data_IF_649034269126
#
_entry.id   IF_649034269126
#
_cell.length_a   1.000
_cell.length_b   1.000
_cell.length_c   1.000
_cell.angle_alpha   90.00
_cell.angle_beta   90.00
_cell.angle_gamma   90.00
#
_symmetry.space_group_name_H-M   'P 1'
#
loop_
_entity.id
_entity.type
_entity.pdbx_description
1 polymer ?
#
# COMPACT_ATOMS: atom_id res chain seq x y z
N UNK A 1 -12.33 -18.87 -14.05
CA UNK A 1 -11.42 -17.90 -13.32
C UNK A 1 -12.09 -17.34 -12.25
N UNK A 2 -11.43 -17.00 -10.69
CA UNK A 2 -11.01 -16.90 -9.13
C UNK A 2 -11.51 -15.60 -9.24
N UNK A 3 -11.60 -15.04 -8.07
CA UNK A 3 -12.06 -13.94 -7.13
C UNK A 3 -10.83 -13.02 -7.25
N UNK A 4 -11.17 -12.22 -7.47
CA UNK A 4 -10.21 -11.14 -7.52
C UNK A 4 -9.99 -9.71 -6.22
N UNK A 5 -9.01 -10.24 -5.28
CA UNK A 5 -9.30 -8.85 -4.36
C UNK A 5 -8.57 -7.68 -4.41
N UNK A 6 -9.02 -6.72 -4.86
CA UNK A 6 -9.08 -5.29 -4.90
C UNK A 6 -8.44 -4.46 -3.68
N UNK A 7 -8.23 -4.99 -2.91
CA UNK A 7 -7.76 -4.49 -1.70
C UNK A 7 -7.14 -5.03 -0.57
N UNK A 8 -6.00 -5.10 -0.19
CA UNK A 8 -5.25 -6.12 0.53
C UNK A 8 -4.02 -5.34 1.28
N UNK A 9 -3.88 -5.60 2.79
CA UNK A 9 -2.63 -5.35 3.15
C UNK A 9 -1.77 -7.01 3.35
N UNK A 10 -1.54 -7.99 2.97
CA UNK A 10 -1.38 -9.28 3.22
C UNK A 10 -0.21 -9.40 4.02
N UNK A 11 0.40 -9.34 4.38
CA UNK A 11 1.05 -9.51 5.66
C UNK A 11 0.63 -9.21 6.86
N UNK A 12 -0.37 -8.49 7.18
CA UNK A 12 -1.09 -8.44 8.46
C UNK A 12 -2.16 -9.08 8.93
N UNK A 13 -1.95 -10.74 8.18
CA UNK A 13 -2.68 -11.88 9.07
C UNK A 13 -2.50 -12.07 10.25
N UNK A 14 -1.07 -11.69 10.72
CA UNK A 14 -0.20 -11.64 11.98
C UNK A 14 -1.06 -10.98 12.74
N UNK A 15 -2.19 -10.09 12.36
CA UNK A 15 -3.27 -8.91 13.67
C UNK A 15 -4.55 -9.32 13.31
N UNK A 16 -4.74 -10.97 12.70
CA UNK A 16 -5.81 -11.01 12.90
C UNK A 16 -7.04 -11.57 14.11
N UNK A 17 -7.68 -10.88 13.97
CA UNK A 17 -8.43 -10.54 15.79
C UNK A 17 -8.21 -10.13 16.41
N UNK A 18 -7.26 -9.23 16.32
CA UNK A 18 -6.42 -8.09 17.42
C UNK A 18 -6.52 -6.95 17.19
N UNK A 19 -7.36 -6.59 18.49
CA UNK A 19 -8.04 -5.29 18.66
C UNK A 19 -9.21 -4.60 17.93
N UNK A 20 -9.88 -5.74 16.98
CA UNK A 20 -11.11 -5.54 15.95
C UNK A 20 -11.68 -4.28 16.54
N UNK A 21 -11.97 -3.74 17.94
CA UNK A 21 -12.69 -3.11 18.15
C UNK A 21 -12.54 -1.35 18.16
N UNK A 22 -11.15 -1.12 17.81
CA UNK A 22 -10.90 0.38 18.13
C UNK A 22 -11.08 1.30 16.97
N UNK A 23 -11.43 2.22 16.92
CA UNK A 23 -11.76 3.51 15.74
C UNK A 23 -10.19 3.62 15.20
N UNK A 24 -10.32 3.88 13.53
CA UNK A 24 -8.94 3.71 12.98
C UNK A 24 -7.64 4.09 13.31
N UNK A 25 -7.60 5.28 13.54
CA UNK A 25 -6.52 5.88 14.31
C UNK A 25 -5.53 5.42 15.34
N UNK A 26 -6.99 4.89 16.36
CA UNK A 26 -6.53 4.06 17.76
C UNK A 26 -5.68 2.80 17.33
N UNK A 27 -6.32 2.75 16.66
CA UNK A 27 -6.09 1.20 16.03
C UNK A 27 -4.45 1.35 15.10
N UNK A 28 -4.34 1.86 14.12
CA UNK A 28 -3.23 2.13 13.53
C UNK A 28 -2.22 2.56 14.96
N UNK A 29 -2.25 3.52 15.31
CA UNK A 29 -1.09 4.38 16.16
C UNK A 29 -0.89 3.43 17.43
N UNK A 30 -1.49 2.46 18.27
CA UNK A 30 -1.54 1.89 19.42
C UNK A 30 -1.42 0.30 19.07
N UNK A 31 -1.68 -0.34 17.73
CA UNK A 31 -1.70 -1.80 17.58
C UNK A 31 -1.10 -2.21 16.42
N UNK A 32 -1.41 -1.68 15.13
CA UNK A 32 -0.51 -1.69 14.08
C UNK A 32 0.67 -1.46 13.81
N UNK A 33 0.99 -0.38 13.79
CA UNK A 33 2.45 0.47 13.63
C UNK A 33 3.87 0.22 14.91
N UNK A 34 3.30 -0.10 16.04
CA UNK A 34 4.48 -0.81 16.80
C UNK A 34 4.26 -2.08 16.71
N UNK A 35 3.85 -2.70 16.00
CA UNK A 35 3.54 -4.41 15.66
C UNK A 35 4.54 -4.93 14.25
N UNK A 36 3.86 -3.40 13.82
CA UNK A 36 4.63 -3.96 12.38
C UNK A 36 6.29 -3.45 12.42
N UNK A 37 6.40 -2.44 13.04
CA UNK A 37 8.04 -1.69 13.69
C UNK A 37 9.04 -3.03 14.03
N UNK A 38 8.35 -4.14 14.47
CA UNK A 38 9.43 -5.51 14.91
C UNK A 38 9.06 -6.61 13.99
N UNK A 39 8.34 -6.35 12.50
CA UNK A 39 8.48 -7.30 11.62
C UNK A 39 9.99 -7.37 10.95
N UNK A 40 10.79 -8.20 10.88
CA UNK A 40 11.44 -7.91 10.06
C UNK A 40 11.94 -9.21 8.72
N UNK A 41 12.14 -8.39 7.17
CA UNK A 41 11.71 -9.13 5.96
C UNK A 41 11.84 -10.57 6.17
N UNK A 42 12.20 -11.82 6.59
CA UNK A 42 11.33 -12.83 6.94
C UNK A 42 10.03 -13.01 7.07
N UNK A 43 9.88 -12.51 8.44
CA UNK A 43 8.42 -12.24 9.26
C UNK A 43 7.00 -12.05 7.57
N UNK A 44 7.63 -10.88 7.21
CA UNK A 44 6.80 -10.27 6.08
C UNK A 44 6.62 -11.49 4.88
N UNK A 45 7.80 -12.41 4.26
CA UNK A 45 7.83 -13.05 3.62
C UNK A 45 6.64 -14.44 4.04
N UNK A 46 6.51 -15.04 5.07
CA UNK A 46 5.93 -16.01 5.63
C UNK A 46 5.05 -15.91 5.42
N UNK A 47 4.50 -14.47 6.31
CA UNK A 47 2.97 -13.90 6.13
C UNK A 47 2.40 -13.71 5.31
N UNK A 48 3.28 -13.32 4.27
CA UNK A 48 2.33 -13.15 2.89
C UNK A 48 2.01 -14.29 2.31
N UNK A 49 2.84 -15.52 2.16
CA UNK A 49 2.78 -17.20 2.14
C UNK A 49 1.09 -17.59 2.73
N UNK A 50 1.27 -17.39 4.24
CA UNK A 50 0.34 -17.34 4.97
C UNK A 50 -1.14 -16.63 4.18
N UNK A 51 -0.96 -15.71 3.79
CA UNK A 51 -1.93 -14.79 3.26
C UNK A 51 -2.43 -15.66 1.71
N UNK A 52 -1.71 -15.73 0.85
CA UNK A 52 -1.76 -16.15 -0.31
C UNK A 52 -2.32 -17.54 -0.29
N UNK A 53 -1.99 -18.72 1.23
CA UNK A 53 -2.56 -20.38 0.87
C UNK A 53 -4.17 -19.55 1.18
N UNK A 54 -4.27 -18.47 2.20
CA UNK A 54 -5.83 -18.73 2.47
C UNK A 54 -6.63 -18.00 1.28
N UNK A 55 -6.16 -17.00 0.72
CA UNK A 55 -6.41 -16.59 -1.12
C UNK A 55 -6.89 -17.81 -1.98
N UNK A 56 -5.98 -18.26 -1.79
CA UNK A 56 -6.31 -19.81 -3.14
C UNK A 56 -7.32 -20.41 -2.56
N UNK A 57 -7.57 -20.79 -0.93
CA UNK A 57 -8.20 -21.84 -0.72
C UNK A 57 -9.49 -21.12 -0.47
N UNK A 58 -9.79 -19.73 0.05
CA UNK A 58 -11.32 -19.08 -0.76
C UNK A 58 -11.15 -19.08 -2.05
N UNK A 59 -10.57 -18.89 -3.46
CA UNK A 59 -11.19 -18.89 -4.55
C UNK A 59 -10.55 -17.50 -5.22
N UNK A 60 -9.52 -16.91 -4.29
CA UNK A 60 -9.01 -15.88 -5.00
C UNK A 60 -8.08 -16.02 -5.66
N UNK A 61 -7.97 -15.84 -6.38
CA UNK A 61 -6.52 -15.70 -7.88
C UNK A 61 -5.82 -14.69 -8.08
N UNK A 62 -5.73 -13.50 -7.49
CA UNK A 62 -5.60 -12.52 -7.86
C UNK A 62 -5.43 -10.99 -6.88
N UNK A 63 -4.50 -10.69 -6.04
CA UNK A 63 -4.96 -9.51 -4.97
C UNK A 63 -4.40 -7.91 -5.86
N UNK A 64 -5.08 -7.12 -5.02
CA UNK A 64 -3.87 -5.72 -5.16
C UNK A 64 -3.37 -5.69 -3.69
N UNK A 65 -2.09 -5.35 -3.43
CA UNK A 65 -1.46 -5.17 -2.44
C UNK A 65 -1.09 -4.23 -2.17
N UNK A 66 -0.68 -3.50 -0.95
CA UNK A 66 -0.49 -2.70 -0.25
C UNK A 66 0.44 -2.61 1.27
N UNK A 67 1.83 -2.55 1.16
CA UNK A 67 2.80 -3.06 2.24
C UNK A 67 4.28 -2.62 2.15
N UNK A 68 4.52 -2.49 3.31
CA UNK A 68 5.94 -2.25 3.38
C UNK A 68 6.82 -3.26 3.14
N UNK A 69 8.26 -3.06 3.00
CA UNK A 69 9.19 -4.24 3.36
C UNK A 69 8.72 -5.00 1.81
N UNK A 70 8.23 -4.13 0.93
CA UNK A 70 7.85 -4.54 -0.39
C UNK A 70 8.70 -5.73 -1.15
N UNK A 71 10.15 -5.80 -0.85
CA UNK A 71 11.14 -7.19 -1.56
C UNK A 71 11.00 -8.47 -0.74
N UNK A 72 10.37 -8.58 0.53
CA UNK A 72 9.90 -9.51 1.10
C UNK A 72 8.38 -9.81 0.05
N UNK A 73 7.75 -9.17 -0.08
CA UNK A 73 6.22 -9.49 -0.50
C UNK A 73 5.95 -9.73 -1.67
N UNK A 74 7.29 -9.20 -3.07
CA UNK A 74 7.85 -9.83 -4.06
C UNK A 74 7.96 -11.03 -3.92
N UNK A 75 9.14 -10.91 -3.17
CA UNK A 75 10.12 -12.79 -3.48
C UNK A 75 8.57 -13.64 -2.69
N UNK A 76 8.04 -13.67 -1.44
CA UNK A 76 6.91 -14.75 -1.64
C UNK A 76 5.86 -14.85 -3.13
N UNK A 77 5.52 -13.44 -3.36
CA UNK A 77 4.48 -13.86 -4.73
C UNK A 77 5.35 -14.42 -5.32
N UNK A 78 6.50 -14.50 -5.92
CA UNK A 78 7.32 -14.76 -7.05
C UNK A 78 7.45 -16.27 -6.40
N UNK A 79 7.71 -16.63 -5.74
CA UNK A 79 7.80 -18.36 -4.94
C UNK A 79 6.89 -18.78 -5.04
N UNK A 80 5.42 -18.41 -4.93
CA UNK A 80 4.29 -18.55 -5.09
C UNK A 80 3.82 -18.70 -6.37
N UNK A 81 3.99 -18.23 -7.32
CA UNK A 81 3.53 -17.98 -8.59
C UNK A 81 2.15 -17.02 -8.26
N UNK A 82 1.69 -16.64 -7.03
CA UNK A 82 0.51 -15.79 -7.20
C UNK A 82 0.24 -14.49 -8.12
N UNK A 83 -0.66 -14.44 -8.67
CA UNK A 83 -0.83 -12.85 -9.32
C UNK A 83 -0.95 -11.77 -8.31
N UNK A 84 -0.35 -10.84 -8.41
CA UNK A 84 -0.57 -9.70 -7.80
C UNK A 84 -0.11 -8.06 -8.35
N UNK A 85 -0.98 -7.45 -7.89
CA UNK A 85 -0.61 -6.12 -8.23
C UNK A 85 -0.09 -5.61 -6.81
N UNK A 86 1.19 -4.61 -6.77
CA UNK A 86 1.75 -4.21 -5.90
C UNK A 86 1.61 -2.92 -5.42
N UNK A 87 1.59 -1.98 -4.30
CA UNK A 87 1.99 -1.02 -4.14
C UNK A 87 3.23 -0.70 -2.97
N UNK A 88 3.77 0.43 -2.97
CA UNK A 88 4.13 0.99 -1.91
C UNK A 88 2.85 1.82 -0.57
N UNK A 89 3.66 1.30 0.80
CA UNK A 89 3.11 1.85 1.72
C UNK A 89 3.55 3.59 2.06
N UNK A 90 4.50 3.82 1.23
CA UNK A 90 5.15 5.16 1.56
C UNK A 90 4.41 6.28 2.36
N UNK A 91 4.84 6.90 3.24
CA UNK A 91 4.54 7.83 4.26
C UNK A 91 6.02 8.27 4.89
N UNK A 92 5.62 9.34 5.87
CA UNK A 92 6.53 10.26 6.22
C UNK A 92 7.13 9.46 7.27
N UNK A 93 8.04 7.65 7.18
CA UNK A 93 8.30 6.91 8.06
C UNK A 93 8.93 5.55 7.44
N UNK A 94 8.29 5.26 6.00
CA UNK A 94 8.53 4.56 5.59
C UNK A 94 8.55 4.54 3.99
N UNK A 95 9.76 3.69 3.79
CA UNK A 95 10.13 4.38 2.28
C UNK A 95 10.52 5.68 2.00
N UNK A 96 10.72 5.88 0.63
CA UNK A 96 10.96 7.48 -0.55
C UNK A 96 10.62 7.09 -1.44
N UNK A 97 10.70 7.97 -2.08
CA UNK A 97 9.88 8.20 -3.40
C UNK A 97 11.19 7.66 -4.57
N UNK A 98 12.48 7.23 -4.11
CA UNK A 98 13.37 6.08 -4.78
C UNK A 98 13.42 5.21 -4.99
N UNK A 99 13.10 4.58 -3.25
CA UNK A 99 12.53 3.07 -3.21
C UNK A 99 11.10 3.36 -3.99
N UNK A 100 10.21 3.82 -4.13
CA UNK A 100 8.88 3.79 -5.09
C UNK A 100 9.74 3.99 -6.55
N UNK A 101 10.40 4.88 -7.16
CA UNK A 101 11.28 4.79 -8.71
C UNK A 101 11.67 3.23 -8.53
N UNK A 102 12.77 2.91 -8.13
CA UNK A 102 13.37 1.66 -8.18
C UNK A 102 12.08 0.53 -8.37
N UNK A 103 11.25 0.19 -6.95
CA UNK A 103 10.37 -1.27 -6.97
C UNK A 103 9.31 -1.04 -8.57
N UNK A 104 9.36 0.14 -8.71
CA UNK A 104 8.09 0.03 -10.03
C UNK A 104 9.00 -0.26 -11.02
N UNK A 105 10.25 0.00 -11.37
CA UNK A 105 11.06 -0.33 -12.83
C UNK A 105 11.49 -1.71 -12.44
N UNK A 106 11.61 -2.25 -10.93
CA UNK A 106 12.45 -3.68 -11.00
C UNK A 106 10.93 -4.76 -11.30
N UNK A 107 9.79 -4.27 -10.55
CA UNK A 107 8.74 -5.31 -10.38
C UNK A 107 7.98 -5.43 -11.78
N UNK A 108 7.71 -4.73 -12.38
CA UNK A 108 7.12 -4.25 -13.45
C UNK A 108 8.00 -5.57 -15.11
N UNK A 109 9.18 -5.45 -14.23
CA UNK A 109 10.05 -6.34 -15.37
C UNK A 109 10.14 -7.49 -15.21
N UNK A 110 9.58 -7.72 -13.75
CA UNK A 110 9.97 -9.59 -12.72
C UNK A 110 9.86 -10.46 -13.71
N UNK A 111 8.09 -10.35 -13.62
CA UNK A 111 7.03 -11.39 -14.15
C UNK A 111 6.13 -11.15 -14.85
N UNK A 112 5.11 -12.03 -15.49
CA UNK A 112 3.99 -11.78 -16.24
C UNK A 112 2.89 -11.76 -14.90
N UNK A 113 3.27 -12.31 -13.70
CA UNK A 113 1.92 -12.31 -12.62
C UNK A 113 2.32 -11.14 -11.65
N UNK A 114 3.14 -9.98 -11.65
CA UNK A 114 3.81 -9.47 -10.63
C UNK A 114 3.58 -7.77 -11.30
N UNK A 115 2.73 -7.08 -11.03
CA UNK A 115 2.69 -5.59 -11.31
C UNK A 115 2.83 -4.67 -10.14
N UNK A 116 3.31 -3.56 -10.47
CA UNK A 116 3.47 -2.67 -9.44
C UNK A 116 3.43 -1.46 -9.91
N UNK A 117 2.20 -0.67 -9.45
CA UNK A 117 1.53 0.92 -9.15
C UNK A 117 2.21 2.10 -8.58
N UNK A 118 2.66 3.08 -8.65
CA UNK A 118 2.85 4.20 -7.76
C UNK A 118 1.95 3.89 -6.59
N UNK A 119 2.30 4.71 -5.27
CA UNK A 119 1.12 4.92 -4.33
C UNK A 119 2.20 5.31 -3.09
N UNK A 120 1.36 5.89 -2.20
CA UNK A 120 1.37 5.91 -0.95
C UNK A 120 -0.01 5.68 0.49
N UNK A 121 0.78 5.65 1.95
CA UNK A 121 -0.44 5.21 2.04
C UNK A 121 -2.08 6.32 2.83
N UNK A 122 -1.81 7.07 2.60
CA UNK A 122 -2.68 7.95 2.84
C UNK A 122 -2.17 9.55 3.04
N UNK A 123 -2.99 10.73 2.29
CA UNK A 123 -2.93 11.65 2.88
C UNK A 123 -2.62 12.57 4.06
N UNK A 124 -2.88 12.13 5.28
CA UNK A 124 -2.76 12.52 6.63
C UNK A 124 -1.11 11.73 7.22
N UNK A 125 -0.41 11.10 6.40
CA UNK A 125 0.30 10.37 6.72
C UNK A 125 1.66 10.45 5.87
N UNK A 126 1.24 11.07 5.04
CA UNK A 126 2.28 11.85 3.45
C UNK A 126 2.59 13.19 3.55
N UNK A 127 3.46 14.01 4.01
CA UNK A 127 3.52 15.21 3.91
C UNK A 127 3.68 15.91 1.88
N UNK A 128 3.39 16.86 2.31
CA UNK A 128 3.62 17.61 1.08
C UNK A 128 4.82 17.61 -0.16
N UNK A 129 6.06 17.29 0.34
CA UNK A 129 7.14 17.13 -0.57
C UNK A 129 6.76 15.92 -1.28
N UNK A 130 6.33 14.51 -0.33
CA UNK A 130 6.63 13.34 -0.07
C UNK A 130 5.01 13.21 -1.67
N UNK A 131 4.27 14.01 -1.53
CA UNK A 131 2.93 13.61 -2.72
C UNK A 131 3.27 14.46 -3.86
N UNK A 132 4.20 15.48 -3.76
CA UNK A 132 4.69 16.17 -5.02
C UNK A 132 5.42 15.12 -6.16
N UNK A 133 6.36 14.11 -4.81
CA UNK A 133 7.01 13.73 -5.15
C UNK A 133 6.75 12.13 -6.51
N UNK A 134 5.66 11.88 -6.00
CA UNK A 134 4.89 10.78 -6.09
C UNK A 134 4.36 11.62 -7.30
N UNK A 135 3.75 12.64 -7.29
CA UNK A 135 2.99 13.19 -8.35
C UNK A 135 4.21 12.95 -9.59
N UNK A 136 4.85 13.38 -9.29
CA UNK A 136 6.15 13.71 -10.59
C UNK A 136 6.09 12.41 -11.07
N UNK A 137 7.10 11.58 -10.44
CA UNK A 137 6.55 10.20 -10.78
C UNK A 137 5.35 9.30 -11.42
N UNK A 138 4.45 9.83 -11.28
CA UNK A 138 3.20 9.62 -11.84
C UNK A 138 3.05 9.97 -12.97
N UNK A 139 3.13 11.57 -13.25
CA UNK A 139 3.37 12.59 -14.87
C UNK A 139 4.95 11.62 -15.45
N UNK A 140 6.04 11.22 -15.03
CA UNK A 140 6.89 10.75 -15.55
C UNK A 140 6.80 9.54 -16.59
N UNK A 141 5.96 8.70 -15.58
CA UNK A 141 5.48 6.87 -16.11
C UNK A 141 4.52 6.90 -16.16
N UNK A 142 3.63 7.63 -16.90
CA UNK A 142 2.06 7.65 -17.19
C UNK A 142 1.61 6.47 -16.48
N UNK A 143 1.92 6.87 -15.40
CA UNK A 143 1.04 5.44 -14.07
C UNK A 143 -0.19 6.06 -13.42
N UNK A 144 -0.77 5.30 -13.16
CA UNK A 144 -1.81 5.43 -12.08
C UNK A 144 -0.87 5.51 -10.34
N UNK A 145 -1.84 6.27 -9.52
CA UNK A 145 -1.73 6.17 -7.83
C UNK A 145 -2.79 5.72 -7.43
N UNK A 146 -2.34 5.04 -6.34
CA UNK A 146 -2.86 3.70 -5.46
C UNK A 146 -2.74 4.53 -4.09
N UNK A 147 -4.18 4.62 -3.07
CA UNK A 147 -3.55 5.24 -2.30
C UNK A 147 -4.74 5.13 -1.35
N UNK A 148 -5.15 5.39 0.09
CA UNK A 148 -6.66 5.34 0.71
C UNK A 148 -7.01 6.89 0.58
N UNK A 149 -8.16 6.90 0.38
CA UNK A 149 -8.25 8.50 -0.07
C UNK A 149 -9.51 8.40 0.60
N UNK A 150 -10.03 9.85 1.76
CA UNK A 150 -10.82 10.75 2.37
C UNK A 150 -11.83 8.71 2.95
N UNK A 151 -10.85 8.37 3.50
CA UNK A 151 -11.28 6.91 4.60
C UNK A 151 -11.98 7.38 5.80
N UNK A 152 -11.82 8.50 6.13
CA UNK A 152 -12.30 8.68 7.41
C UNK A 152 -12.83 10.56 7.33
N UNK A 153 -13.61 10.53 8.44
CA UNK A 153 -14.48 11.90 8.50
C UNK A 153 -13.26 12.72 9.07
N UNK A 154 -12.32 12.67 9.85
CA UNK A 154 -10.91 13.52 10.29
C UNK A 154 -10.13 13.47 9.34
N UNK A 155 -9.72 12.50 8.74
CA UNK A 155 -8.87 12.16 6.90
C UNK A 155 -9.61 14.01 6.76
N UNK A 156 -10.62 14.00 5.94
CA UNK A 156 -11.24 15.08 5.09
C UNK A 156 -10.88 16.29 6.24
N UNK A 157 -11.27 15.97 6.98
CA UNK A 157 -11.54 17.38 7.71
C UNK A 157 -10.03 18.17 8.20
N UNK A 158 -8.88 17.47 8.44
CA UNK A 158 -7.84 17.49 8.74
C UNK A 158 -6.99 17.85 7.13
N UNK A 159 -7.37 17.29 6.02
CA UNK A 159 -6.65 17.81 4.83
C UNK A 159 -6.99 19.00 4.83
N UNK A 160 -8.58 19.66 5.28
CA UNK A 160 -9.23 21.08 5.10
C UNK A 160 -8.66 21.50 5.52
N UNK A 161 -7.74 21.30 6.96
CA UNK A 161 -7.19 22.64 7.52
C UNK A 161 -5.82 22.86 7.19
N UNK A 162 -5.50 21.56 7.10
CA UNK A 162 -4.06 22.35 5.94
C UNK A 162 -3.75 22.23 5.03
N UNK A 163 -4.57 22.15 3.56
CA UNK A 163 -4.72 22.23 2.54
C UNK A 163 -6.11 23.45 2.07
N UNK A 164 -7.04 23.76 2.39
CA UNK A 164 -7.79 24.12 2.32
C UNK A 164 -8.81 23.26 1.50
N UNK A 165 -8.93 21.85 1.39
CA UNK A 165 -9.09 21.01 0.12
C UNK A 165 -9.26 19.90 0.92
N UNK A 166 -10.78 18.56 0.18
CA UNK A 166 -10.81 17.40 0.28
C UNK A 166 -9.42 16.71 -0.24
N UNK A 167 -8.99 15.32 0.49
CA UNK A 167 -7.81 14.60 -0.03
C UNK A 167 -7.66 14.75 -1.38
N UNK A 168 -9.76 13.72 -2.62
CA UNK A 168 -9.62 14.02 -3.41
C UNK A 168 -9.07 15.30 -4.69
N UNK A 169 -9.86 16.65 -3.80
CA UNK A 169 -9.29 17.52 -4.56
C UNK A 169 -7.70 17.87 -4.67
N UNK A 170 -7.22 17.33 -3.45
CA UNK A 170 -5.23 17.79 -3.39
C UNK A 170 -5.05 17.08 -3.98
N UNK A 171 -4.77 15.36 -4.39
CA UNK A 171 -4.73 14.40 -5.68
C UNK A 171 -4.96 15.33 -7.27
N UNK A 172 -6.43 16.03 -7.34
CA UNK A 172 -6.33 16.47 -8.42
C UNK A 172 -5.80 17.40 -8.74
N UNK A 173 -5.38 18.16 -7.31
CA UNK A 173 -4.28 19.76 -8.10
C UNK A 173 -3.17 19.49 -8.08
N UNK A 174 -2.55 18.24 -7.24
CA UNK A 174 -0.84 17.66 -7.45
C UNK A 174 -0.97 17.15 -9.01
N UNK A 175 -2.32 16.78 -9.45
CA UNK A 175 -2.18 16.05 -11.17
C UNK A 175 -2.27 14.53 -11.37
N UNK A 176 -2.38 14.31 -9.96
CA UNK A 176 -2.85 12.73 -9.71
C UNK A 176 -3.57 11.76 -10.74
N UNK A 177 -4.88 12.49 -11.20
CA UNK A 177 -5.63 11.90 -12.44
C UNK A 177 -5.48 12.69 -13.42
N UNK A 178 -4.74 11.35 -14.19
CA UNK A 178 -4.43 11.70 -15.87
C UNK A 178 -5.34 10.49 -16.47
#
# INVERSE_FOLDING_TARGET
PGFKNAHTHTPMTFLRSYADDLPLHEWLERQVFPNEAKLAGDDVYWLNILGIMEYLTSGITSNFDMYIQQKNSIAATVDTGFRTVLTSGLNNFVDSPEILEEMYNYVNKLSDRTSYLLGFHAEYTTGGPLLESVAKLAEKYHSPVWTHNAETKSEVEGCKERWGLTPTQLMERLGMFQ
#
